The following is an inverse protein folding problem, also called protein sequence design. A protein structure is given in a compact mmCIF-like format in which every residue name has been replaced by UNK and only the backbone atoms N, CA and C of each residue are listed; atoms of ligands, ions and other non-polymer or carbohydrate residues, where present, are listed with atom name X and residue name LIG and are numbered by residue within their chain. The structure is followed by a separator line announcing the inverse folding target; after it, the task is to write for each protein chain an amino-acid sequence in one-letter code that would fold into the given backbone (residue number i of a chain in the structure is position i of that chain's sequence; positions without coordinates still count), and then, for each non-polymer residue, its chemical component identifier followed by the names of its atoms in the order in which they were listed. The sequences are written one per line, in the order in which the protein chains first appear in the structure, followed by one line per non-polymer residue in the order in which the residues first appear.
data_IF_188201613282
#
_entry.id   IF_188201613282
#
_cell.length_a   1.000
_cell.length_b   1.000
_cell.length_c   1.000
_cell.angle_alpha   90.00
_cell.angle_beta   90.00
_cell.angle_gamma   90.00
#
_symmetry.space_group_name_H-M   'P 1'
#
loop_
_entity.id
_entity.type
_entity.pdbx_description
1 polymer ?
#
# COMPACT_ATOMS: atom_id res chain seq x y z
N UNK A 1 -12.43 5.12 -14.57
CA UNK A 1 -10.85 4.53 -14.25
C UNK A 1 -9.97 5.93 -14.58
N UNK A 2 -8.83 6.22 -13.81
CA UNK A 2 -7.73 7.24 -14.28
C UNK A 2 -7.09 7.13 -15.86
N UNK A 3 -7.09 7.81 -16.31
CA UNK A 3 -6.88 8.10 -17.68
C UNK A 3 -4.97 8.98 -17.48
N UNK A 4 -3.99 8.46 -18.15
CA UNK A 4 -3.06 8.71 -17.98
C UNK A 4 -2.50 10.05 -17.85
N UNK A 5 -3.46 11.04 -18.63
CA UNK A 5 -3.53 12.45 -18.02
C UNK A 5 -4.04 12.99 -16.76
N UNK A 6 -5.29 12.36 -15.92
CA UNK A 6 -5.31 12.82 -14.65
C UNK A 6 -4.33 11.78 -13.83
N UNK A 7 -3.54 10.67 -14.25
CA UNK A 7 -2.32 10.24 -13.06
C UNK A 7 -1.35 10.77 -13.44
N UNK A 8 -0.49 11.77 -14.34
CA UNK A 8 0.05 12.63 -14.83
C UNK A 8 -0.31 13.68 -13.89
N UNK A 9 -1.21 14.49 -14.07
CA UNK A 9 -1.57 15.91 -13.26
C UNK A 9 -1.69 15.92 -12.15
N UNK A 10 -2.22 14.43 -10.94
CA UNK A 10 -2.18 13.87 -9.83
C UNK A 10 -0.65 13.85 -9.49
N UNK A 11 -0.01 13.53 -10.13
CA UNK A 11 1.41 12.97 -9.62
C UNK A 11 2.74 14.22 -9.64
N UNK A 12 2.44 14.92 -10.73
CA UNK A 12 3.06 16.12 -10.72
C UNK A 12 3.07 17.04 -9.52
N UNK A 13 2.05 16.73 -8.59
CA UNK A 13 1.19 17.61 -7.80
C UNK A 13 2.67 17.12 -6.08
N UNK A 14 3.30 16.00 -6.80
CA UNK A 14 3.69 15.04 -4.87
C UNK A 14 5.38 15.17 -5.72
N UNK A 15 5.78 15.56 -7.03
CA UNK A 15 7.30 16.62 -7.11
C UNK A 15 8.07 16.58 -5.74
N UNK A 16 7.28 17.81 -5.86
CA UNK A 16 8.11 18.62 -4.38
C UNK A 16 7.94 18.36 -3.15
N UNK A 17 7.18 17.08 -2.93
CA UNK A 17 7.19 16.16 -1.89
C UNK A 17 8.70 15.39 -1.79
N UNK A 18 9.44 15.40 -2.75
CA UNK A 18 10.57 14.43 -2.69
C UNK A 18 10.41 12.88 -2.56
N UNK A 19 9.23 12.04 -2.68
CA UNK A 19 8.88 11.06 -1.66
C UNK A 19 9.91 9.92 -2.21
N UNK A 20 10.70 8.99 -1.79
CA UNK A 20 11.73 7.91 -2.12
C UNK A 20 10.91 6.99 -3.41
N UNK A 21 9.93 6.66 -3.07
CA UNK A 21 9.03 6.22 -4.10
C UNK A 21 7.07 6.44 -3.86
N UNK A 22 6.84 5.97 -5.09
CA UNK A 22 5.57 6.27 -5.83
C UNK A 22 4.67 4.80 -5.78
N UNK A 23 3.51 4.69 -5.08
CA UNK A 23 3.28 3.20 -5.80
C UNK A 23 2.12 3.56 -6.73
N UNK A 24 1.92 2.95 -7.93
CA UNK A 24 1.29 2.54 -9.03
C UNK A 24 0.38 1.08 -8.91
N UNK A 25 -1.06 2.00 -8.30
CA UNK A 25 -1.99 0.64 -7.98
C UNK A 25 -2.97 -0.34 -9.23
N UNK A 26 -2.51 -1.15 -8.66
CA UNK A 26 -3.58 -2.22 -9.79
C UNK A 26 -4.66 -1.66 -9.60
N UNK A 27 -5.51 -1.86 -10.37
CA UNK A 27 -7.13 -1.54 -10.22
C UNK A 27 -7.45 -2.80 -9.43
N UNK A 28 -7.84 -2.15 -8.27
CA UNK A 28 -8.79 -3.05 -7.21
C UNK A 28 -10.55 -3.06 -7.92
N UNK A 29 -10.34 -4.52 -8.62
CA UNK A 29 -11.82 -4.41 -9.27
C UNK A 29 -11.72 -5.02 -10.47
N UNK A 30 -10.07 -5.81 -10.96
CA UNK A 30 -9.98 -6.79 -11.89
C UNK A 30 -10.63 -5.89 -13.74
N UNK A 31 -10.26 -4.84 -13.61
CA UNK A 31 -10.06 -3.94 -14.96
C UNK A 31 -9.49 -4.97 -15.99
N UNK A 32 -9.99 -5.09 -16.98
CA UNK A 32 -9.41 -5.91 -17.98
C UNK A 32 -7.44 -5.23 -18.81
N UNK A 33 -7.26 -4.14 -18.38
CA UNK A 33 -6.49 -3.64 -18.53
C UNK A 33 -5.28 -3.20 -17.34
N UNK A 34 -4.46 -4.82 -17.57
CA UNK A 34 -3.18 -5.24 -16.79
C UNK A 34 -2.18 -3.74 -17.84
N UNK A 35 -1.55 -3.20 -18.23
CA UNK A 35 -1.23 -2.52 -19.09
C UNK A 35 -1.09 -0.87 -18.45
N UNK A 36 -2.30 -0.68 -17.66
CA UNK A 36 -2.83 0.83 -17.03
C UNK A 36 -1.92 1.39 -16.03
N UNK A 37 -0.75 0.06 -15.35
CA UNK A 37 -0.07 0.14 -14.10
C UNK A 37 1.26 0.31 -14.13
N UNK A 38 1.64 -0.79 -15.35
CA UNK A 38 2.67 0.00 -16.00
C UNK A 38 3.11 0.59 -16.77
N UNK A 39 2.05 1.18 -17.64
CA UNK A 39 1.37 2.83 -17.80
C UNK A 39 2.23 4.23 -17.10
N UNK A 40 1.02 4.13 -16.06
CA UNK A 40 1.44 4.85 -14.67
C UNK A 40 3.16 4.61 -14.58
N UNK A 41 3.66 3.89 -13.84
CA UNK A 41 4.50 3.68 -13.43
C UNK A 41 5.50 4.12 -14.47
N UNK A 42 5.95 3.93 -15.66
CA UNK A 42 6.15 5.06 -16.78
C UNK A 42 6.51 6.21 -17.01
N UNK A 43 5.29 6.96 -16.70
CA UNK A 43 4.64 8.22 -16.32
C UNK A 43 5.54 8.68 -15.53
N UNK A 44 5.45 8.05 -14.06
CA UNK A 44 6.35 8.50 -12.83
C UNK A 44 7.59 8.20 -12.96
N UNK A 45 8.28 7.64 -13.75
CA UNK A 45 9.47 7.62 -13.82
C UNK A 45 10.53 8.44 -14.76
N UNK A 46 9.42 8.41 -15.79
CA UNK A 46 10.05 8.83 -17.12
C UNK A 46 9.85 10.08 -17.43
N UNK A 47 8.77 10.44 -17.10
CA UNK A 47 8.14 12.00 -17.23
C UNK A 47 8.48 12.73 -15.83
N UNK A 48 8.43 12.04 -14.75
CA UNK A 48 8.35 13.25 -13.61
C UNK A 48 9.58 12.68 -12.55
N UNK A 49 10.46 11.90 -12.91
CA UNK A 49 11.95 11.67 -12.43
C UNK A 49 11.87 11.08 -10.81
N UNK A 50 10.69 10.56 -10.65
CA UNK A 50 9.92 9.60 -9.32
C UNK A 50 10.30 8.12 -9.74
N UNK A 51 10.97 7.24 -8.07
CA UNK A 51 10.69 6.25 -8.63
C UNK A 51 9.44 5.11 -8.34
N UNK A 52 9.02 4.85 -9.50
CA UNK A 52 8.17 3.74 -9.26
C UNK A 52 7.77 2.49 -8.89
N UNK A 53 7.09 2.07 -8.07
CA UNK A 53 6.64 1.01 -7.69
C UNK A 53 5.34 0.38 -8.47
N UNK A 54 5.54 -0.83 -9.00
CA UNK A 54 3.92 -0.73 -9.70
C UNK A 54 3.56 -2.19 -9.25
N UNK A 55 2.30 -1.91 -8.73
CA UNK A 55 1.53 -2.97 -8.07
C UNK A 55 1.36 -4.86 -8.99
N UNK A 56 1.64 -5.53 -9.05
CA UNK A 56 1.12 -6.91 -9.75
C UNK A 56 0.23 -7.89 -8.67
N UNK A 57 -0.42 -8.44 -9.38
CA UNK A 57 -1.48 -9.01 -8.81
C UNK A 57 -1.31 -10.39 -9.28
N UNK A 58 -2.10 -11.92 -8.93
CA UNK A 58 -1.44 -13.22 -9.33
C UNK A 58 -2.63 -13.69 -9.63
N UNK A 59 -3.59 -14.06 -7.94
CA UNK A 59 -4.70 -14.85 -7.63
C UNK A 59 -5.85 -15.26 -9.04
N UNK A 60 -6.27 -14.25 -10.34
CA UNK A 60 -6.45 -14.62 -10.99
C UNK A 60 -5.50 -14.49 -12.45
N UNK A 61 -4.68 -14.67 -12.37
CA UNK A 61 -3.63 -14.93 -13.68
C UNK A 61 -3.11 -16.05 -14.21
N UNK A 62 -2.86 -16.30 -15.02
CA UNK A 62 -2.39 -17.43 -16.02
C UNK A 62 -0.89 -17.07 -16.01
N UNK A 63 0.04 -18.26 -16.49
CA UNK A 63 1.46 -17.69 -16.54
C UNK A 63 1.77 -17.00 -17.60
N UNK A 64 1.08 -17.30 -18.84
CA UNK A 64 0.95 -16.19 -20.00
C UNK A 64 1.09 -14.76 -19.52
N UNK A 65 -0.07 -14.69 -18.45
CA UNK A 65 -0.34 -13.43 -18.30
C UNK A 65 0.87 -12.80 -17.18
N UNK A 66 1.30 -13.51 -16.45
CA UNK A 66 2.09 -12.43 -15.92
C UNK A 66 3.32 -12.80 -16.18
N UNK A 67 3.97 -13.76 -17.23
CA UNK A 67 5.12 -13.14 -18.21
C UNK A 67 4.96 -12.12 -18.85
N UNK A 68 3.77 -12.12 -19.84
CA UNK A 68 3.76 -10.47 -20.43
C UNK A 68 3.58 -9.42 -19.46
N UNK A 69 3.13 -9.35 -18.51
CA UNK A 69 3.57 -8.38 -17.23
C UNK A 69 4.95 -7.99 -16.95
N UNK A 70 5.04 -9.19 -16.32
CA UNK A 70 6.84 -8.84 -16.43
C UNK A 70 7.68 -8.30 -17.22
N UNK A 71 7.52 -9.10 -18.41
CA UNK A 71 7.56 -8.61 -19.94
C UNK A 71 7.84 -7.00 -20.13
N UNK A 72 6.31 -6.92 -19.82
CA UNK A 72 5.97 -5.10 -20.02
C UNK A 72 6.83 -3.91 -19.10
N UNK A 73 6.86 -4.52 -17.67
CA UNK A 73 7.41 -3.78 -16.71
C UNK A 73 9.19 -3.67 -16.93
N UNK A 74 9.43 -4.97 -17.56
CA UNK A 74 10.84 -4.94 -17.56
C UNK A 74 11.51 -3.72 -19.15
N UNK A 75 10.31 -4.13 -20.70
CA UNK A 75 11.00 -2.89 -21.62
C UNK A 75 10.45 -1.52 -21.14
N UNK A 76 9.54 -1.21 -20.09
CA UNK A 76 9.47 0.44 -19.48
C UNK A 76 10.54 0.63 -18.36
N UNK A 77 11.50 -0.26 -18.27
CA UNK A 77 12.43 0.22 -17.40
C UNK A 77 12.29 0.06 -15.37
N UNK A 78 11.04 -0.67 -15.42
CA UNK A 78 10.50 -0.62 -14.05
C UNK A 78 10.92 -1.59 -13.26
N UNK A 79 11.86 -1.34 -12.19
CA UNK A 79 12.78 -1.37 -11.20
C UNK A 79 11.68 -2.47 -10.07
N UNK A 80 10.84 -2.28 -9.59
CA UNK A 80 10.22 -2.18 -8.27
C UNK A 80 8.54 -2.68 -8.41
N UNK A 81 8.72 -3.61 -7.80
CA UNK A 81 7.31 -4.29 -7.94
C UNK A 81 6.60 -4.65 -6.34
N UNK A 82 5.29 -4.50 -6.10
CA UNK A 82 4.70 -4.76 -5.03
C UNK A 82 4.11 -6.29 -5.28
N UNK A 83 4.65 -7.20 -4.94
CA UNK A 83 3.93 -8.25 -5.06
C UNK A 83 2.66 -8.74 -4.28
N UNK A 84 1.55 -9.08 -4.61
CA UNK A 84 0.06 -8.99 -4.38
C UNK A 84 -0.57 -10.57 -4.54
N UNK A 85 -1.21 -11.34 -3.76
CA UNK A 85 -1.92 -11.88 -4.43
C UNK A 85 -3.06 -11.49 -5.17
N UNK A 86 -3.56 -10.57 -4.16
CA UNK A 86 -5.19 -9.63 -5.15
C UNK A 86 -6.40 -10.24 -4.70
N UNK A 87 -7.15 -9.82 -4.42
CA UNK A 87 -8.66 -10.56 -4.31
C UNK A 87 -10.18 -10.82 -5.48
N UNK A 88 -10.29 -12.16 -5.56
CA UNK A 88 -10.83 -12.65 -6.32
C UNK A 88 -11.83 -12.15 -6.62
N UNK A 89 -12.38 -11.49 -7.50
CA UNK A 89 -13.86 -10.67 -8.16
C UNK A 89 -15.13 -12.13 -8.50
N UNK A 90 -16.01 -11.71 -8.03
CA UNK A 90 -16.99 -12.65 -8.17
C UNK A 90 -16.87 -13.03 -10.14
N UNK A 91 -17.40 -13.73 -10.22
CA UNK A 91 -16.85 -14.46 -11.79
C UNK A 91 -15.39 -14.59 -12.54
N UNK A 92 -14.63 -14.40 -11.65
CA UNK A 92 -12.94 -14.68 -11.89
C UNK A 92 -12.53 -15.89 -11.77
N UNK A 93 -12.09 -16.88 -12.52
CA UNK A 93 -11.31 -18.17 -12.36
C UNK A 93 -10.20 -17.97 -11.13
N UNK A 94 -9.86 -18.52 -10.97
CA UNK A 94 -8.99 -18.65 -9.58
C UNK A 94 -7.53 -19.60 -10.59
N UNK A 95 -6.12 -18.62 -10.35
CA UNK A 95 -5.20 -19.32 -10.97
C UNK A 95 -4.44 -20.42 -10.32
N UNK A 96 -4.60 -21.65 -11.05
CA UNK A 96 -4.19 -22.87 -10.87
C UNK A 96 -2.72 -22.55 -10.38
N UNK A 97 -1.77 -22.29 -10.93
CA UNK A 97 -0.15 -21.82 -10.40
C UNK A 97 0.07 -20.86 -9.45
N UNK A 98 -0.66 -19.32 -9.35
CA UNK A 98 -0.49 -18.90 -8.21
C UNK A 98 -1.67 -18.62 -7.47
N UNK A 99 -1.54 -19.06 -5.85
CA UNK A 99 -2.53 -19.19 -5.04
C UNK A 99 -2.18 -17.77 -4.14
N UNK A 100 -0.80 -17.87 -3.93
CA UNK A 100 -0.49 -16.60 -3.20
C UNK A 100 0.98 -15.72 -3.51
N UNK A 101 0.93 -14.39 -2.99
CA UNK A 101 2.21 -13.80 -3.33
C UNK A 101 3.41 -14.20 -3.33
N UNK A 102 3.89 -15.50 -2.60
CA UNK A 102 4.70 -16.62 -2.37
C UNK A 102 4.92 -17.68 -3.45
N UNK A 103 4.21 -17.23 -4.42
CA UNK A 103 4.07 -17.63 -5.73
C UNK A 103 4.76 -17.19 -6.81
N UNK A 104 4.51 -15.97 -6.88
CA UNK A 104 4.92 -14.69 -7.75
C UNK A 104 6.86 -14.27 -7.04
N UNK A 105 6.67 -14.13 -6.12
CA UNK A 105 8.06 -13.51 -5.34
C UNK A 105 9.18 -13.94 -6.31
N UNK A 106 9.38 -15.33 -6.22
CA UNK A 106 10.62 -16.00 -6.94
C UNK A 106 10.79 -15.48 -8.17
N UNK A 107 9.46 -15.44 -8.84
CA UNK A 107 9.61 -15.26 -10.87
C UNK A 107 10.03 -13.75 -10.54
N UNK A 108 9.51 -12.71 -9.86
CA UNK A 108 10.21 -11.58 -9.94
C UNK A 108 11.41 -11.27 -9.20
N UNK A 109 12.10 -12.19 -8.56
CA UNK A 109 13.18 -12.30 -8.55
C UNK A 109 14.69 -12.48 -9.27
N UNK A 110 13.78 -13.74 -10.14
CA UNK A 110 14.59 -14.17 -11.13
C UNK A 110 14.97 -13.50 -12.29
N UNK A 111 13.75 -12.68 -12.52
CA UNK A 111 14.04 -11.25 -13.67
C UNK A 111 14.64 -9.62 -13.08
N UNK A 112 15.10 -9.83 -11.65
CA UNK A 112 15.99 -8.64 -11.08
C UNK A 112 15.29 -7.47 -10.33
N UNK A 113 13.87 -7.89 -10.42
CA UNK A 113 13.35 -7.05 -9.59
C UNK A 113 13.49 -7.02 -8.38
N UNK A 114 13.48 -5.27 -7.41
CA UNK A 114 13.55 -5.19 -6.58
C UNK A 114 11.53 -5.80 -6.17
N UNK A 115 11.60 -6.18 -4.80
CA UNK A 115 9.92 -6.83 -4.45
C UNK A 115 9.68 -6.50 -2.84
N UNK A 116 8.39 -5.66 -3.04
CA UNK A 116 8.14 -5.42 -1.91
C UNK A 116 6.66 -6.65 -1.56
N UNK A 117 6.56 -6.72 -0.47
CA UNK A 117 4.98 -7.66 -0.18
C UNK A 117 4.34 -6.49 0.46
N UNK A 118 3.03 -7.34 0.86
CA UNK A 118 2.08 -6.88 2.24
C UNK A 118 2.13 -7.60 3.11
N UNK A 119 2.19 -6.58 4.14
CA UNK A 119 2.21 -7.00 5.68
C UNK A 119 0.95 -6.19 6.20
N UNK A 120 0.07 -7.21 7.74
CA UNK A 120 -1.06 -6.62 7.87
C UNK A 120 -0.83 -7.00 9.50
N UNK A 121 -0.67 -5.30 9.92
CA UNK A 121 -0.35 -5.50 10.73
C UNK A 121 -1.83 -5.95 12.46
N UNK A 122 -2.97 -5.83 11.37
CA UNK A 122 -4.22 -6.90 12.20
C UNK A 122 -4.74 -7.76 12.07
N UNK A 123 -3.47 -8.48 11.22
CA UNK A 123 -3.61 -10.27 10.52
C UNK A 123 -4.94 -9.83 9.32
N UNK A 124 -4.08 -10.96 8.20
CA UNK A 124 -5.17 -10.68 6.95
C UNK A 124 -6.46 -10.90 7.89
N UNK A 125 -7.68 -9.87 6.73
CA UNK A 125 -8.97 -10.28 6.99
C UNK A 125 -9.56 -11.95 7.38
N UNK A 126 -8.91 -12.76 6.39
CA UNK A 126 -9.17 -14.21 6.19
C UNK A 126 -8.35 -15.16 7.46
N UNK A 127 -7.52 -14.26 8.45
CA UNK A 127 -6.94 -14.68 9.72
C UNK A 127 -7.84 -14.58 10.59
N UNK A 128 -7.39 -15.22 11.42
CA UNK A 128 -8.14 -14.66 12.53
C UNK A 128 -6.91 -14.76 13.97
N UNK A 129 -5.66 -14.78 13.74
CA UNK A 129 -4.37 -15.16 14.31
C UNK A 129 -3.84 -14.53 13.57
N UNK A 130 -3.02 -13.36 14.38
CA UNK A 130 -1.50 -12.87 13.73
C UNK A 130 -0.41 -13.31 13.61
N UNK A 131 -0.23 -14.07 14.74
CA UNK A 131 0.99 -15.71 14.96
C UNK A 131 0.97 -16.47 13.44
N UNK A 132 -0.17 -16.56 12.84
CA UNK A 132 -0.42 -17.21 11.97
C UNK A 132 -0.02 -16.55 10.72
N UNK A 133 -0.58 -15.24 10.88
CA UNK A 133 -0.27 -14.35 9.37
C UNK A 133 1.49 -14.26 9.21
N UNK A 134 1.72 -14.24 10.64
CA UNK A 134 3.33 -14.24 10.98
C UNK A 134 4.13 -14.63 9.78
N UNK A 135 3.32 -16.32 9.77
CA UNK A 135 4.40 -17.07 9.12
C UNK A 135 4.26 -16.82 7.86
N UNK A 136 2.69 -16.52 7.08
CA UNK A 136 2.95 -15.83 6.04
C UNK A 136 3.95 -14.99 5.76
N UNK A 137 3.98 -13.81 6.60
CA UNK A 137 5.07 -12.63 6.23
C UNK A 137 6.40 -13.29 6.21
N UNK A 138 6.79 -14.26 7.28
CA UNK A 138 8.46 -14.97 7.05
C UNK A 138 8.39 -15.70 5.65
N UNK A 139 7.21 -16.76 5.22
CA UNK A 139 7.63 -17.24 3.92
C UNK A 139 7.73 -16.26 2.78
N UNK A 140 7.12 -14.92 2.59
CA UNK A 140 7.56 -14.10 1.73
C UNK A 140 8.69 -13.71 1.73
N UNK A 141 9.12 -12.95 2.63
CA UNK A 141 10.86 -13.06 3.10
C UNK A 141 11.87 -13.87 2.62
N UNK A 142 11.41 -14.96 3.06
CA UNK A 142 11.99 -16.42 2.81
C UNK A 142 12.45 -16.32 1.30
N UNK A 143 10.98 -16.06 0.72
CA UNK A 143 10.98 -15.98 -0.92
C UNK A 143 11.20 -15.08 -1.67
N UNK A 144 11.88 -14.17 -1.07
CA UNK A 144 13.05 -13.25 -1.45
C UNK A 144 12.33 -12.15 -1.53
N UNK A 145 11.66 -11.77 -1.09
CA UNK A 145 10.86 -10.17 -0.45
C UNK A 145 12.02 -9.16 0.04
N UNK A 146 11.96 -7.94 -0.44
CA UNK A 146 12.86 -7.46 0.01
C UNK A 146 12.17 -6.32 1.11
N UNK A 147 11.21 -5.85 1.03
CA UNK A 147 10.66 -5.35 1.89
C UNK A 147 9.14 -5.42 1.89
N UNK A 148 8.70 -4.74 2.94
CA UNK A 148 6.96 -4.82 3.27
C UNK A 148 6.24 -3.31 3.21
N UNK A 149 5.03 -3.67 3.16
CA UNK A 149 4.19 -2.32 2.39
C UNK A 149 3.05 -3.07 4.00
N UNK A 150 2.82 -2.11 4.90
CA UNK A 150 1.57 -2.59 5.68
C UNK A 150 0.13 -2.41 5.05
N UNK A 151 -0.88 -3.19 4.87
CA UNK A 151 -2.15 -2.37 4.87
C UNK A 151 -2.48 -1.53 5.81
N UNK A 152 -3.17 -0.45 5.76
CA UNK A 152 -3.56 0.43 6.62
C UNK A 152 -4.09 0.42 8.04
N UNK A 153 -4.02 0.95 8.95
CA UNK A 153 -4.21 0.89 10.47
C UNK A 153 -4.54 2.22 10.84
N UNK A 154 -4.96 2.49 12.09
CA UNK A 154 -5.75 3.48 12.32
C UNK A 154 -5.11 3.60 13.86
N UNK A 155 -4.53 2.64 14.49
CA UNK A 155 -3.71 2.43 15.67
C UNK A 155 -2.37 2.57 15.81
N UNK A 156 -1.66 3.20 15.87
CA UNK A 156 0.08 2.41 16.00
C UNK A 156 0.36 1.42 16.98
N UNK A 157 -0.59 1.34 18.24
CA UNK A 157 -0.10 0.43 18.72
C UNK A 157 -0.31 -0.94 18.48
N UNK A 158 -1.43 -1.44 17.57
CA UNK A 158 -1.73 -2.43 16.66
C UNK A 158 -0.24 -2.36 16.28
N UNK A 159 0.58 -1.37 15.30
CA UNK A 159 1.67 -1.81 14.49
C UNK A 159 3.12 -2.00 15.11
N UNK A 160 3.08 -1.52 16.36
CA UNK A 160 4.03 -1.59 17.65
C UNK A 160 4.04 -3.22 17.97
N UNK A 161 3.16 -4.05 18.39
CA UNK A 161 2.29 -5.12 19.01
C UNK A 161 3.30 -5.94 17.84
N UNK A 162 2.38 -5.65 16.39
CA UNK A 162 3.28 -6.34 15.18
C UNK A 162 4.42 -6.30 15.22
N UNK A 163 4.78 -5.56 14.87
CA UNK A 163 6.33 -5.42 14.77
C UNK A 163 7.36 -6.12 15.67
N UNK A 164 7.36 -5.82 16.86
CA UNK A 164 7.64 -6.96 17.85
C UNK A 164 7.71 -8.16 17.37
N UNK A 165 6.18 -8.63 17.09
CA UNK A 165 5.92 -10.12 16.46
C UNK A 165 7.03 -9.91 15.71
N UNK A 166 7.01 -9.62 14.58
CA UNK A 166 7.60 -9.57 13.33
C UNK A 166 8.92 -10.12 13.59
N UNK A 167 9.71 -9.39 14.61
CA UNK A 167 11.13 -9.05 14.70
C UNK A 167 11.29 -10.55 15.16
N UNK A 168 10.72 -10.74 16.49
CA UNK A 168 10.50 -12.25 17.41
C UNK A 168 10.73 -13.39 16.49
N UNK A 169 9.85 -13.26 14.87
CA UNK A 169 9.26 -14.31 14.12
C UNK A 169 10.83 -14.40 13.27
N UNK A 170 11.62 -13.46 13.20
CA UNK A 170 12.95 -13.69 12.31
C UNK A 170 12.31 -12.81 11.05
N UNK A 171 11.63 -11.71 10.97
CA UNK A 171 11.39 -10.59 10.03
C UNK A 171 12.66 -9.62 9.92
N UNK A 172 13.29 -9.62 8.97
CA UNK A 172 14.52 -8.38 9.15
C UNK A 172 14.59 -7.53 7.70
N UNK A 173 13.78 -7.79 6.76
CA UNK A 173 13.03 -7.29 5.66
C UNK A 173 12.50 -5.73 6.69
N UNK A 174 12.89 -4.08 6.34
CA UNK A 174 12.07 -3.91 6.52
C UNK A 174 10.32 -3.38 6.06
N UNK A 175 10.37 -2.58 6.79
CA UNK A 175 8.70 -2.67 6.78
C UNK A 175 8.34 -1.08 6.87
N UNK A 176 7.73 -0.63 5.80
CA UNK A 176 6.42 0.27 5.68
C UNK A 176 5.55 0.78 6.22
N UNK A 177 4.92 1.53 6.92
CA UNK A 177 3.68 1.78 8.11
C UNK A 177 2.92 2.26 6.54
N UNK A 178 2.10 1.66 6.72
CA UNK A 178 0.57 2.42 5.53
C UNK A 178 -0.47 3.11 6.49
N UNK A 179 -0.34 4.69 6.11
CA UNK A 179 -1.34 6.09 6.65
C UNK A 179 -2.29 5.81 5.54
N UNK A 180 -3.86 6.23 6.05
CA UNK A 180 -4.67 6.91 5.53
C UNK A 180 -6.04 7.65 6.13
N UNK A 181 -5.45 9.16 5.80
CA UNK A 181 -6.19 9.60 6.19
C UNK A 181 -8.07 9.43 5.99
N UNK A 182 -8.85 9.60 7.22
CA UNK A 182 -10.48 9.30 6.75
C UNK A 182 -10.93 9.99 6.14
N UNK A 183 -11.88 10.26 5.28
CA UNK A 183 -11.93 11.49 4.52
C UNK A 183 -13.83 11.14 4.18
N UNK A 184 -14.52 9.74 4.99
CA UNK A 184 -15.91 9.95 4.93
C UNK A 184 -15.84 8.51 5.79
N UNK A 185 -17.34 8.80 6.46
CA UNK A 185 -17.92 7.51 7.28
C UNK A 185 -17.82 5.98 6.04
N UNK A 186 -18.24 6.53 5.00
CA UNK A 186 -18.94 5.51 4.13
C UNK A 186 -17.32 4.44 3.67
N UNK A 187 -15.97 5.68 3.53
CA UNK A 187 -14.58 5.03 3.20
C UNK A 187 -14.20 4.38 4.30
N UNK A 188 -14.15 4.75 5.74
CA UNK A 188 -14.38 4.44 6.65
C UNK A 188 -14.88 3.05 6.97
N UNK A 189 -16.17 2.62 6.87
CA UNK A 189 -17.01 1.36 7.05
C UNK A 189 -16.22 0.47 6.07
N UNK A 190 -16.14 1.18 4.74
CA UNK A 190 -15.88 -0.10 3.87
C UNK A 190 -14.13 -0.54 4.12
N UNK A 191 -13.44 0.55 4.28
CA UNK A 191 -11.94 0.20 5.01
C UNK A 191 -12.02 -1.20 5.69
N UNK A 192 -12.42 -0.76 7.08
CA UNK A 192 -13.03 -1.56 8.40
C UNK A 192 -13.29 -3.36 7.44
N UNK A 193 -14.35 -2.64 6.60
CA UNK A 193 -14.82 -4.10 6.58
C UNK A 193 -13.92 -5.19 5.73
N UNK A 194 -13.24 -4.13 4.41
CA UNK A 194 -12.21 -4.69 3.56
C UNK A 194 -11.34 -5.01 3.68
N UNK A 195 -10.48 -4.24 5.00
CA UNK A 195 -9.47 -4.70 5.54
C UNK A 195 -9.09 -5.32 6.52
N UNK A 196 -10.37 -5.60 7.27
CA UNK A 196 -10.36 -5.62 8.83
C UNK A 196 -9.87 -5.42 9.83
N UNK A 197 -9.74 -4.23 9.90
CA UNK A 197 -8.89 -2.83 10.79
C UNK A 197 -9.62 -2.79 11.85
N UNK A 198 -9.54 -2.56 12.58
CA UNK A 198 -10.18 -2.17 13.90
C UNK A 198 -10.07 -0.37 13.90
N UNK A 199 -10.89 0.42 14.72
CA UNK A 199 -11.28 1.55 14.47
C UNK A 199 -11.05 2.41 15.91
N UNK A 200 -10.39 2.82 16.31
CA UNK A 200 -9.95 3.35 17.79
C UNK A 200 -10.99 4.64 18.54
N UNK A 201 -11.22 4.96 19.40
CA UNK A 201 -12.15 6.01 20.19
C UNK A 201 -11.81 7.02 19.45
N UNK A 202 -10.85 7.26 19.24
CA UNK A 202 -10.45 8.43 18.43
C UNK A 202 -11.20 9.18 17.47
N UNK A 203 -10.75 7.93 16.31
CA UNK A 203 -11.13 8.41 14.81
C UNK A 203 -13.16 7.91 15.21
N UNK A 204 -13.91 7.49 15.88
CA UNK A 204 -15.32 7.53 16.10
C UNK A 204 -16.05 8.51 16.63
N UNK A 205 -15.09 9.12 17.83
CA UNK A 205 -15.26 10.62 17.94
C UNK A 205 -15.27 11.72 17.00
N UNK A 206 -14.11 11.28 16.17
CA UNK A 206 -14.05 12.96 14.90
C UNK A 206 -15.21 12.51 14.18
N UNK A 207 -15.21 10.97 13.59
CA UNK A 207 -16.62 10.75 12.66
C UNK A 207 -17.65 11.74 13.06
N UNK A 208 -18.34 11.37 14.79
CA UNK A 208 -19.46 11.98 15.16
C UNK A 208 -19.34 13.27 15.34
N UNK A 209 -18.50 14.14 16.21
CA UNK A 209 -18.33 15.13 15.36
C UNK A 209 -18.31 15.96 14.44
N UNK A 210 -18.33 15.57 13.71
CA UNK A 210 -18.07 16.33 12.17
C UNK A 210 -18.84 15.33 10.72
N UNK A 211 -19.71 14.58 11.68
CA UNK A 211 -20.99 13.99 11.03
C UNK A 211 -21.58 14.46 9.45
N UNK A 212 -21.64 16.12 9.89
CA UNK A 212 -22.44 16.56 8.83
C UNK A 212 -21.55 17.90 8.28
N UNK A 213 -20.23 17.30 8.76
CA UNK A 213 -19.43 18.55 8.05
C UNK A 213 -17.97 18.00 7.53
N UNK A 214 -18.07 17.45 5.87
CA UNK A 214 -17.15 17.05 5.48
C UNK A 214 -15.58 17.43 5.03
N UNK A 215 -15.95 18.98 5.55
CA UNK A 215 -14.98 19.99 5.58
C UNK A 215 -13.86 19.81 6.85
N UNK A 216 -14.37 20.01 7.69
CA UNK A 216 -14.15 20.12 9.49
C UNK A 216 -13.57 18.54 9.63
N UNK A 217 -14.60 17.58 8.76
CA UNK A 217 -14.18 15.75 9.27
C UNK A 217 -12.58 15.74 7.98
N UNK A 218 -12.36 16.25 7.40
CA UNK A 218 -11.27 16.14 6.17
C UNK A 218 -9.67 16.63 7.38
N UNK A 219 -10.14 17.82 7.78
CA UNK A 219 -9.17 19.02 8.24
C UNK A 219 -8.48 17.94 9.41
N UNK A 220 -9.36 17.35 10.47
CA UNK A 220 -9.32 16.45 11.39
C UNK A 220 -8.47 15.05 11.59
N UNK A 221 -9.09 14.13 10.05
CA UNK A 221 -8.55 13.61 9.61
C UNK A 221 -7.13 12.99 9.44
N UNK A 222 -6.82 14.46 8.30
CA UNK A 222 -5.38 14.86 8.22
C UNK A 222 -4.20 15.22 8.90
N UNK A 223 -5.03 16.02 10.24
CA UNK A 223 -4.19 16.13 11.60
C UNK A 223 -4.09 14.67 12.60
N UNK A 224 -5.28 13.76 12.52
CA UNK A 224 -4.89 12.55 12.83
C UNK A 224 -3.54 11.62 12.26
N UNK A 225 -4.01 11.76 11.17
CA UNK A 225 -2.86 10.87 10.25
C UNK A 225 -1.46 11.25 9.95
N UNK A 226 -1.32 12.65 10.34
CA UNK A 226 -0.15 13.15 10.46
C UNK A 226 0.25 13.39 11.99
N UNK A 227 -0.43 13.12 13.31
CA UNK A 227 -0.34 12.36 14.59
C UNK A 227 0.93 11.14 14.40
N UNK A 228 0.31 10.41 13.39
CA UNK A 228 0.28 8.92 13.52
C UNK A 228 1.69 8.65 12.75
N UNK A 229 1.98 9.51 11.57
CA UNK A 229 2.98 9.69 11.22
C UNK A 229 4.26 10.29 11.74
N UNK A 230 3.95 11.56 12.20
CA UNK A 230 4.97 12.06 13.61
C UNK A 230 5.34 10.78 14.42
N UNK A 231 4.51 10.24 15.30
CA UNK A 231 4.61 8.63 16.28
C UNK A 231 5.27 8.19 15.90
N UNK A 232 5.23 7.63 14.68
CA UNK A 232 6.19 6.32 14.23
C UNK A 232 7.43 6.55 13.47
N UNK A 233 7.70 7.69 13.26
CA UNK A 233 8.73 8.43 12.32
C UNK A 233 9.62 8.66 13.99
N UNK A 234 9.31 8.93 15.31
CA UNK A 234 9.80 9.33 16.74
C UNK A 234 10.23 7.61 16.82
N UNK A 235 9.81 7.01 16.70
CA UNK A 235 9.68 5.59 17.17
C UNK A 235 11.10 4.84 16.08
N UNK A 236 11.24 5.28 15.19
CA UNK A 236 12.47 4.74 14.30
C UNK A 236 11.62 3.92 13.61
N UNK A 237 10.39 3.86 12.53
CA UNK A 237 10.45 3.00 11.56
C UNK A 237 11.06 3.09 10.66
N UNK A 238 10.93 1.67 9.85
CA UNK A 238 11.76 1.25 8.39
C UNK A 238 11.42 2.85 7.53
N UNK A 239 10.02 2.56 7.70
CA UNK A 239 9.67 3.78 6.59
C UNK A 239 8.09 4.24 6.79
N UNK A 240 7.81 5.21 6.01
CA UNK A 240 6.09 5.62 5.88
C UNK A 240 5.49 5.70 4.69
N UNK A 241 4.64 4.98 4.14
CA UNK A 241 3.57 4.64 3.30
C UNK A 241 2.00 5.53 3.35
N UNK A 242 1.93 6.72 2.68
CA UNK A 242 0.94 7.66 2.43
C UNK A 242 -0.27 7.34 1.73
N UNK A 243 -1.30 6.78 1.88
CA UNK A 243 -1.91 6.63 1.19
C UNK A 243 -3.34 7.68 0.79
N UNK A 244 -2.79 8.44 -0.65
CA UNK A 244 -3.91 9.67 -0.90
C UNK A 244 -4.75 8.97 -1.73
N UNK A 245 -5.39 8.08 -2.36
CA UNK A 245 -6.28 7.79 -2.68
C UNK A 245 -6.52 8.48 -4.17
N UNK A 246 -5.31 9.31 -5.12
CA UNK A 246 -5.12 9.95 -5.78
C UNK A 246 -5.78 11.20 -5.92
N UNK A 247 -5.12 12.11 -4.32
CA UNK A 247 -5.89 13.33 -3.49
C UNK A 247 -4.33 13.82 -3.45
N UNK A 248 -3.80 14.59 -4.23
CA UNK A 248 -1.66 14.77 -3.90
C UNK A 248 -2.27 15.42 -2.78
N UNK A 249 -3.33 16.36 -2.96
CA UNK A 249 -3.49 17.42 -1.98
C UNK A 249 -3.16 16.90 0.02
N UNK A 250 -3.37 15.46 0.17
CA UNK A 250 -3.65 14.73 1.20
C UNK A 250 -2.29 14.92 1.67
N UNK A 251 -1.37 14.40 0.90
CA UNK A 251 0.17 14.28 0.76
C UNK A 251 0.73 15.86 1.09
N UNK A 252 0.54 16.43 0.37
CA UNK A 252 1.03 18.33 0.50
C UNK A 252 0.51 18.71 1.82
N UNK A 253 -0.83 18.01 2.58
CA UNK A 253 -0.93 18.71 3.81
C UNK A 253 -0.56 18.04 5.48
N UNK A 254 -0.37 16.73 5.20
CA UNK A 254 0.62 15.27 5.91
C UNK A 254 2.11 16.00 6.19
N UNK A 255 2.20 16.46 5.29
CA UNK A 255 4.31 16.41 4.92
C UNK A 255 4.03 17.88 5.60
N UNK A 256 3.18 18.35 5.24
CA UNK A 256 3.42 19.96 5.91
C UNK A 256 3.55 19.92 7.44
N UNK A 257 2.66 19.22 7.81
CA UNK A 257 1.92 18.93 9.62
C UNK A 257 3.57 18.22 9.81
N UNK A 258 4.21 17.18 9.32
CA UNK A 258 5.16 16.60 10.29
C UNK A 258 6.76 17.46 9.58
N UNK A 259 6.74 18.12 8.88
CA UNK A 259 8.13 19.08 8.27
C UNK A 259 7.69 19.89 9.63
N UNK A 260 6.47 20.58 10.01
CA UNK A 260 7.22 21.83 11.24
C UNK A 260 6.91 20.98 12.32
N UNK A 261 6.89 19.64 12.75
CA UNK A 261 7.09 18.93 14.01
C UNK A 261 8.63 18.87 14.11
N UNK A 262 9.44 19.00 13.16
CA UNK A 262 10.80 18.42 12.72
C UNK A 262 11.74 19.47 13.18
N UNK A 263 11.04 20.67 12.72
CA UNK A 263 11.95 21.88 13.29
C UNK A 263 12.19 22.13 14.45
#
# INVERSE_FOLDING_TARGET
MLTNDVARETASKLVDLHPDFVSATYSAGGSKNSNATSEIAAILQDELDMTAMAHLTCSSASEEKIASALDDLQEKGIENVLALRGDLVEGQTPSTRFKHATDLIPLLKERGFCVGAAAYPEAHPTMMDLDEDLKYLKAKQDAGADFFVTQLFFDNECFYRFWDKAQAAGITAPITCGIMPVMSKEQVQRMVFMCGVSLPGKIVKILNRYADDPASLRKASIEYAAEQLIDLAEHGVDGLHLYTMNKPEIAQQCMGLLRDSWR
#
